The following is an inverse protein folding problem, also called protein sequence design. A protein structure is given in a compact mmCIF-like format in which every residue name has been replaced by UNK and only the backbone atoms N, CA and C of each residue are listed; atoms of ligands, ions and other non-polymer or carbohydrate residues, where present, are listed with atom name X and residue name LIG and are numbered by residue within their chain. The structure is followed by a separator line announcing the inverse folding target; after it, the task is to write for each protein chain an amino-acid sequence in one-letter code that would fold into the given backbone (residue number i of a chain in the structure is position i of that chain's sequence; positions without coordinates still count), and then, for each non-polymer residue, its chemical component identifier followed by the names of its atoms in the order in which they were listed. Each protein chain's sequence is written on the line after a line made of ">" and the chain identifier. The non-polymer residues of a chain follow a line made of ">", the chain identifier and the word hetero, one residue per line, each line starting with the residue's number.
data_IF_038246874180
#
_entry.id   IF_038246874180
#
_cell.length_a   1.000
_cell.length_b   1.000
_cell.length_c   1.000
_cell.angle_alpha   90.00
_cell.angle_beta   90.00
_cell.angle_gamma   90.00
#
_symmetry.space_group_name_H-M   'P 1'
#
loop_
_entity.id
_entity.type
_entity.pdbx_description
1 polymer ?
#
# COMPACT_ATOMS: atom_id res chain seq x y z
N UNK A 1 -3.76 -20.28 0.86
CA UNK A 1 -2.54 -20.31 0.55
C UNK A 1 -1.62 -18.83 0.79
N UNK A 2 -1.31 -18.16 1.96
CA UNK A 2 -0.54 -17.23 1.30
C UNK A 2 0.93 -17.12 1.31
N UNK A 3 1.15 -16.52 -0.22
CA UNK A 3 2.72 -16.22 -0.18
C UNK A 3 3.22 -15.00 0.15
N UNK A 4 4.71 -14.83 0.72
CA UNK A 4 5.55 -13.69 0.86
C UNK A 4 4.65 -13.66 2.38
N UNK A 5 5.14 -14.66 3.26
CA UNK A 5 5.59 -14.38 4.90
C UNK A 5 6.96 -15.52 5.24
N UNK A 6 7.12 -14.90 6.49
CA UNK A 6 8.24 -15.54 6.80
C UNK A 6 7.69 -16.47 8.40
N UNK A 7 6.83 -16.35 9.28
CA UNK A 7 6.49 -17.29 10.68
C UNK A 7 5.37 -16.49 11.00
N UNK A 8 4.77 -17.30 11.65
CA UNK A 8 3.63 -17.27 12.91
C UNK A 8 3.82 -16.41 14.15
N UNK A 9 3.24 -15.83 14.43
CA UNK A 9 3.50 -14.61 15.36
C UNK A 9 2.89 -15.09 16.46
N UNK A 10 3.83 -15.13 17.55
CA UNK A 10 3.75 -15.41 18.71
C UNK A 10 2.52 -15.29 19.64
N UNK A 11 1.93 -16.33 20.17
CA UNK A 11 0.23 -15.81 20.59
C UNK A 11 -0.71 -15.24 19.97
N UNK A 12 -0.63 -15.34 18.70
CA UNK A 12 -1.35 -14.63 17.47
C UNK A 12 -1.91 -16.18 16.32
N UNK A 13 -2.14 -17.20 16.40
CA UNK A 13 -1.91 -18.58 15.62
C UNK A 13 -2.34 -17.75 13.72
N UNK A 14 -2.96 -16.75 13.74
CA UNK A 14 -4.16 -16.40 13.08
C UNK A 14 -2.81 -15.01 11.49
N UNK A 15 -2.41 -14.69 12.71
CA UNK A 15 -1.12 -13.86 12.25
C UNK A 15 0.31 -14.26 11.38
N UNK A 16 0.74 -13.84 10.22
CA UNK A 16 1.77 -14.12 10.12
C UNK A 16 2.84 -12.75 9.78
N UNK A 17 4.23 -12.55 10.23
CA UNK A 17 5.25 -11.80 10.05
C UNK A 17 5.46 -11.41 8.25
N UNK A 18 5.25 -10.47 7.51
CA UNK A 18 5.18 -10.07 6.61
C UNK A 18 6.12 -8.92 6.49
N UNK A 19 6.42 -8.70 5.03
CA UNK A 19 7.38 -7.21 5.09
C UNK A 19 6.62 -6.10 4.31
N UNK A 20 4.73 -6.02 3.91
CA UNK A 20 4.21 -5.30 4.09
C UNK A 20 2.53 -6.02 3.74
N UNK A 21 1.62 -4.97 3.92
CA UNK A 21 0.39 -5.92 3.87
C UNK A 21 -0.45 -4.46 2.63
N UNK A 22 -1.51 -5.09 2.45
CA UNK A 22 -2.04 -4.78 0.89
C UNK A 22 -3.68 -4.00 2.01
N UNK A 23 -3.82 -2.83 1.08
CA UNK A 23 -5.37 -2.35 0.96
C UNK A 23 -5.11 -1.38 2.46
N UNK A 24 -5.64 -1.68 3.87
CA UNK A 24 -5.55 -1.44 5.13
C UNK A 24 -4.86 -1.78 6.12
N UNK A 25 -4.05 -0.84 6.62
CA UNK A 25 -2.90 -1.18 8.14
C UNK A 25 -3.38 -0.25 9.33
N UNK A 26 -3.15 -0.72 10.02
CA UNK A 26 -3.15 -0.07 11.71
C UNK A 26 -2.16 -0.36 12.12
N UNK A 27 -1.36 0.72 12.77
CA UNK A 27 -0.05 1.16 12.98
C UNK A 27 -0.20 1.86 14.29
N UNK A 28 1.07 1.70 15.34
CA UNK A 28 1.54 2.89 16.01
C UNK A 28 1.79 3.66 15.18
N UNK A 29 1.43 5.16 15.98
CA UNK A 29 1.79 6.50 15.55
C UNK A 29 3.23 6.92 15.39
N UNK A 30 3.72 6.35 16.50
CA UNK A 30 5.24 6.24 16.54
C UNK A 30 6.11 5.86 15.35
N UNK A 31 6.09 4.84 15.54
CA UNK A 31 6.71 3.94 14.21
C UNK A 31 5.92 4.29 12.73
N UNK A 32 4.72 4.60 12.41
CA UNK A 32 4.26 5.47 11.36
C UNK A 32 5.35 7.25 10.66
N UNK A 33 5.23 7.52 12.19
CA UNK A 33 6.13 9.09 12.22
C UNK A 33 7.41 8.93 11.88
N UNK A 34 7.75 7.62 12.28
CA UNK A 34 9.51 7.39 12.54
C UNK A 34 10.20 6.81 11.04
N UNK A 35 8.80 6.28 9.87
CA UNK A 35 9.34 6.24 8.52
C UNK A 35 8.74 7.27 7.90
N UNK A 36 7.81 7.84 8.25
CA UNK A 36 7.14 9.19 7.49
C UNK A 36 6.21 8.35 5.88
N UNK A 37 5.79 9.47 5.14
CA UNK A 37 5.40 9.31 3.97
C UNK A 37 5.99 10.79 2.97
N UNK A 38 6.82 10.00 1.88
CA UNK A 38 7.12 11.03 0.85
C UNK A 38 5.92 11.74 0.17
N UNK A 39 5.94 12.76 0.37
CA UNK A 39 5.00 13.79 -0.05
C UNK A 39 5.19 14.23 -1.79
N UNK A 40 5.96 13.72 -2.43
CA UNK A 40 6.01 12.98 -3.68
C UNK A 40 5.36 12.32 -4.52
N UNK A 41 4.90 11.14 -3.68
CA UNK A 41 4.25 10.23 -3.35
C UNK A 41 3.01 10.31 -2.94
N UNK A 42 1.78 11.61 -3.06
CA UNK A 42 0.84 11.75 -2.53
C UNK A 42 -0.30 10.82 -3.25
N UNK A 43 -0.91 10.39 -2.13
CA UNK A 43 -2.04 9.52 -2.66
C UNK A 43 -1.52 7.89 -3.73
N UNK A 44 -0.41 7.28 -3.67
CA UNK A 44 0.30 6.90 -4.34
C UNK A 44 1.74 5.78 -3.83
N UNK A 45 1.85 5.61 -2.58
CA UNK A 45 3.12 5.56 -2.00
C UNK A 45 2.84 4.10 -1.33
N UNK A 46 1.87 3.24 -1.27
CA UNK A 46 1.15 1.86 -0.61
C UNK A 46 2.40 1.00 -0.35
N UNK A 47 3.21 0.60 -1.50
CA UNK A 47 4.51 -0.45 -1.55
C UNK A 47 5.81 0.53 -0.91
N UNK A 48 5.66 1.78 -1.52
CA UNK A 48 7.06 2.70 -1.11
C UNK A 48 7.14 2.91 0.39
N UNK A 49 5.98 3.39 1.44
CA UNK A 49 5.94 3.22 2.67
C UNK A 49 6.67 1.98 3.24
N UNK A 50 6.19 0.99 2.57
CA UNK A 50 6.65 -0.25 3.75
C UNK A 50 8.20 -0.81 3.12
N UNK A 51 8.83 -0.12 1.93
CA UNK A 51 9.55 -0.63 1.36
C UNK A 51 10.96 0.65 2.31
N UNK A 52 10.21 2.23 2.47
CA UNK A 52 10.84 2.96 3.25
C UNK A 52 11.24 2.24 5.09
N UNK A 53 10.19 1.26 5.61
CA UNK A 53 9.81 0.74 6.67
C UNK A 53 10.61 -0.59 6.87
N UNK A 54 11.27 -0.45 6.24
CA UNK A 54 11.93 -2.12 6.32
C UNK A 54 13.39 -2.10 6.83
N UNK A 55 13.45 -2.50 8.26
CA UNK A 55 14.39 -2.55 9.17
C UNK A 55 13.53 -2.02 10.05
N UNK A 56 12.84 -1.30 10.12
CA UNK A 56 12.24 -0.13 11.19
C UNK A 56 10.53 -0.79 11.66
N UNK A 57 10.17 -1.37 10.51
CA UNK A 57 8.88 -1.70 11.13
C UNK A 57 8.47 -3.11 11.42
N UNK A 58 7.80 -3.69 12.20
CA UNK A 58 7.69 -5.47 12.48
C UNK A 58 6.50 -5.22 11.70
N UNK A 59 5.68 -5.73 10.97
CA UNK A 59 3.97 -6.08 10.33
C UNK A 59 3.99 -7.61 10.56
N UNK A 60 2.89 -7.40 10.43
CA UNK A 60 1.81 -8.48 10.57
C UNK A 60 0.90 -8.64 9.88
N UNK A 61 0.17 -9.69 9.29
CA UNK A 61 -0.78 -9.94 8.23
C UNK A 61 -1.76 -11.13 8.96
N UNK A 62 -2.81 -10.65 9.39
CA UNK A 62 -4.12 -12.08 10.33
C UNK A 62 -5.32 -12.06 9.16
N UNK A 63 -5.81 -13.33 9.50
CA UNK A 63 -6.85 -13.95 8.17
C UNK A 63 -8.06 -13.85 8.85
N UNK A 64 -8.28 -13.83 10.23
CA UNK A 64 -9.25 -13.21 11.16
C UNK A 64 -10.05 -12.33 10.65
N UNK A 65 -8.88 -10.96 10.29
CA UNK A 65 -9.60 -9.72 10.11
C UNK A 65 -10.08 -9.06 8.85
N UNK A 66 -11.40 -9.01 8.04
CA UNK A 66 -11.06 -8.99 7.01
C UNK A 66 -11.74 -7.09 6.79
N UNK A 67 -11.47 -6.24 6.70
CA UNK A 67 -12.03 -5.25 6.38
C UNK A 67 -12.50 -5.14 4.36
N UNK A 68 -13.71 -5.14 4.39
CA UNK A 68 -14.30 -5.02 3.08
C UNK A 68 -14.81 -3.68 2.40
N UNK A 69 -14.28 -3.41 1.24
CA UNK A 69 -14.85 -2.15 0.07
C UNK A 69 -16.11 -2.12 0.36
N UNK A 70 -16.47 -0.70 0.06
CA UNK A 70 -17.87 -0.45 -0.59
C UNK A 70 -18.32 -0.98 -1.85
N UNK A 71 -19.20 -1.98 -2.21
CA UNK A 71 -19.70 -2.36 -3.68
C UNK A 71 -19.54 -1.32 -4.50
N UNK A 72 -18.68 -1.81 -6.07
CA UNK A 72 -18.27 -0.65 -6.89
C UNK A 72 -19.91 -1.27 -8.19
N UNK A 73 -20.72 -1.74 -7.82
CA UNK A 73 -21.86 -2.06 -8.56
C UNK A 73 -22.71 -0.67 -8.66
N UNK A 74 -23.09 -0.70 -10.20
CA UNK A 74 -23.52 0.62 -10.25
C UNK A 74 -24.70 0.65 -10.86
N UNK A 75 -25.63 0.50 -10.24
CA UNK A 75 -26.83 0.20 -11.02
C UNK A 75 -27.18 1.75 -11.66
N UNK A 76 -27.65 1.55 -12.95
CA UNK A 76 -28.01 2.44 -14.61
C UNK A 76 -28.46 3.44 -13.51
N UNK A 77 -29.76 3.18 -12.60
CA UNK A 77 -30.46 4.31 -12.00
C UNK A 77 -29.32 5.33 -11.03
N UNK A 78 -28.70 4.79 -10.51
CA UNK A 78 -27.97 5.50 -9.38
C UNK A 78 -27.10 6.26 -10.34
N UNK A 79 -26.82 7.69 -10.13
CA UNK A 79 -26.17 8.47 -10.18
C UNK A 79 -24.86 8.56 -9.83
N UNK A 80 -23.60 8.69 -10.09
CA UNK A 80 -22.86 9.09 -9.04
C UNK A 80 -22.76 10.48 -8.28
N UNK A 81 -22.64 10.51 -7.21
CA UNK A 81 -22.63 12.05 -6.31
C UNK A 81 -21.48 12.55 -6.70
N UNK A 82 -21.39 14.01 -6.77
CA UNK A 82 -20.32 15.10 -6.95
C UNK A 82 -18.94 14.81 -6.01
N UNK A 83 -18.99 14.09 -4.94
CA UNK A 83 -17.99 13.78 -4.31
C UNK A 83 -17.22 12.46 -4.86
N UNK A 84 -17.82 11.68 -5.06
CA UNK A 84 -17.68 10.11 -6.15
C UNK A 84 -16.74 10.64 -7.09
N UNK A 85 -17.43 11.59 -7.94
CA UNK A 85 -16.75 12.20 -9.28
C UNK A 85 -15.55 12.93 -9.43
N UNK A 86 -15.37 13.82 -8.22
CA UNK A 86 -13.76 14.04 -7.30
C UNK A 86 -13.18 13.17 -6.90
N UNK A 87 -13.86 12.33 -6.03
CA UNK A 87 -12.77 11.25 -5.41
C UNK A 87 -12.10 10.29 -7.17
N UNK A 88 -12.84 10.14 -7.95
CA UNK A 88 -12.30 9.01 -9.02
C UNK A 88 -11.03 9.24 -9.34
N UNK A 89 -11.03 11.08 -9.49
CA UNK A 89 -10.12 12.04 -9.89
C UNK A 89 -8.48 11.66 -9.29
N UNK A 90 -8.68 11.46 -8.11
CA UNK A 90 -7.50 10.80 -7.32
C UNK A 90 -7.32 9.70 -7.27
N UNK A 91 -8.11 8.65 -7.55
CA UNK A 91 -8.04 7.39 -7.50
C UNK A 91 -7.18 6.45 -8.34
N UNK A 92 -7.74 7.25 -9.55
CA UNK A 92 -6.91 7.09 -11.34
C UNK A 92 -6.85 8.59 -11.79
N UNK A 93 -4.88 8.51 -11.25
CA UNK A 93 -4.52 9.44 -11.99
C UNK A 93 -4.66 9.71 -13.36
N UNK A 94 -4.12 10.57 -14.30
CA UNK A 94 -3.94 10.29 -15.84
C UNK A 94 -2.89 9.80 -16.02
N UNK A 95 -2.96 9.04 -17.33
CA UNK A 95 -2.27 8.30 -17.92
C UNK A 95 -0.65 9.19 -18.16
N UNK A 96 -0.49 10.26 -18.23
CA UNK A 96 0.38 11.22 -18.18
C UNK A 96 0.84 11.69 -16.98
N UNK A 97 0.67 11.15 -15.62
CA UNK A 97 1.00 11.67 -14.52
C UNK A 97 3.10 11.23 -13.91
N UNK A 98 3.74 11.67 -13.54
CA UNK A 98 4.76 11.63 -13.15
C UNK A 98 5.00 10.80 -12.25
N UNK A 99 3.72 9.73 -11.77
CA UNK A 99 3.80 9.39 -10.50
C UNK A 99 5.19 8.02 -10.58
N UNK A 100 4.94 7.26 -11.98
CA UNK A 100 5.37 6.37 -12.30
C UNK A 100 7.07 6.43 -12.47
N UNK A 101 7.10 7.11 -12.81
CA UNK A 101 8.58 8.34 -12.65
C UNK A 101 9.56 7.96 -11.57
N UNK A 102 8.40 8.90 -10.48
CA UNK A 102 8.93 9.67 -9.59
C UNK A 102 8.88 8.08 -8.52
N UNK A 103 8.35 7.41 -8.26
CA UNK A 103 8.44 6.05 -7.53
C UNK A 103 9.88 5.44 -8.13
N UNK A 104 9.55 5.21 -9.92
CA UNK A 104 10.99 4.75 -10.04
C UNK A 104 12.15 4.77 -9.56
N UNK A 105 12.19 6.08 -9.86
CA UNK A 105 13.72 7.16 -9.00
C UNK A 105 13.90 7.04 -7.80
N UNK A 106 12.68 6.77 -6.89
CA UNK A 106 12.83 6.58 -5.52
C UNK A 106 13.44 5.13 -5.47
N UNK A 107 13.01 4.36 -5.93
CA UNK A 107 13.36 2.97 -5.97
C UNK A 107 14.69 2.49 -5.94
N UNK A 108 14.68 3.49 -7.36
CA UNK A 108 16.06 2.98 -7.52
C UNK A 108 17.08 4.05 -6.57
N UNK A 109 17.43 5.24 -6.63
CA UNK A 109 18.15 6.87 -6.05
C UNK A 109 18.11 6.47 -4.64
N UNK A 110 16.83 6.10 -3.86
CA UNK A 110 16.63 6.36 -2.30
C UNK A 110 17.08 4.72 -1.90
N UNK A 111 16.70 3.67 -2.40
CA UNK A 111 15.97 2.78 -2.10
C UNK A 111 17.16 1.58 -2.77
N UNK A 112 17.74 1.85 -3.83
CA UNK A 112 19.08 1.58 -3.88
C UNK A 112 18.52 0.17 -5.17
N UNK A 113 17.68 0.13 -5.01
CA UNK A 113 17.21 -0.93 -6.22
C UNK A 113 17.33 -1.12 -7.30
N UNK A 114 17.77 -2.53 -8.09
CA UNK A 114 18.62 -3.05 -9.51
C UNK A 114 17.38 -3.33 -10.05
N UNK A 115 17.03 -3.01 -11.34
CA UNK A 115 15.98 -3.78 -11.97
C UNK A 115 16.84 -4.76 -12.77
N UNK A 116 15.92 -6.43 -12.48
CA UNK A 116 16.42 -7.40 -12.93
C UNK A 116 15.65 -8.02 -14.00
N UNK A 117 16.27 -7.86 -15.20
CA UNK A 117 15.46 -8.65 -16.53
C UNK A 117 15.86 -10.36 -16.43
N UNK A 118 14.75 -11.27 -16.13
CA UNK A 118 15.03 -12.20 -16.45
C UNK A 118 15.26 -12.91 -18.10
N UNK A 119 15.80 -13.64 -18.71
CA UNK A 119 15.57 -14.04 -19.62
C UNK A 119 14.67 -15.17 -19.95
#
# INVERSE_FOLDING_TARGET
>A
MRRGYHHVIQGFPNCVVTDGVINFFLARTEKVQQVGFDPRLARVAHLEFFIDGLGALHVGSCDDVIVNHATKIRLPWISQSESDKTYAKFRYPPAASDATQTKNGLLFFKNRFQCLTHN
#
